data_IF_233939859205
#
_entry.id   IF_233939859205
#
_cell.length_a   1.000
_cell.length_b   1.000
_cell.length_c   1.000
_cell.angle_alpha   90.00
_cell.angle_beta   90.00
_cell.angle_gamma   90.00
#
_symmetry.space_group_name_H-M   'P 1'
#
loop_
_entity.id
_entity.type
_entity.pdbx_description
1 polymer ?
#
# COMPACT_ATOMS: atom_id res chain seq x y z
N UNK A 1 36.19 4.11 -10.40
CA UNK A 1 35.35 5.77 -9.56
C UNK A 1 34.50 5.07 -8.49
N UNK A 2 34.41 3.75 -7.92
CA UNK A 2 33.45 3.19 -6.52
C UNK A 2 34.86 2.03 -5.50
N UNK A 3 36.06 2.14 -6.51
CA UNK A 3 37.04 1.54 -5.42
C UNK A 3 37.73 1.59 -3.79
N UNK A 4 37.71 3.40 -3.85
CA UNK A 4 38.41 3.79 -2.87
C UNK A 4 37.08 4.24 -1.35
N UNK A 5 35.83 3.75 -2.07
CA UNK A 5 34.92 3.92 -1.05
C UNK A 5 35.03 3.49 0.65
N UNK A 6 35.12 3.48 1.36
CA UNK A 6 34.68 3.36 2.99
C UNK A 6 34.17 2.08 3.24
N UNK A 7 34.32 0.77 3.66
CA UNK A 7 33.73 -0.44 3.81
C UNK A 7 32.19 0.57 4.46
N UNK A 8 32.04 1.63 5.46
CA UNK A 8 30.68 1.97 5.91
C UNK A 8 30.01 2.65 4.62
N UNK A 9 30.26 3.38 3.51
CA UNK A 9 29.32 3.56 2.62
C UNK A 9 29.03 2.98 1.76
N UNK A 10 29.77 1.77 1.66
CA UNK A 10 28.97 0.49 1.11
C UNK A 10 28.37 0.08 2.02
N UNK A 11 27.96 -0.26 3.20
CA UNK A 11 26.72 -0.49 3.96
C UNK A 11 25.61 0.21 3.43
N UNK A 12 25.56 1.53 3.65
CA UNK A 12 24.81 2.51 3.11
C UNK A 12 24.18 1.96 1.96
N UNK A 13 24.84 2.26 0.73
CA UNK A 13 24.26 1.67 -0.62
C UNK A 13 23.69 0.46 -0.72
N UNK A 14 24.06 -0.85 0.07
CA UNK A 14 23.36 -2.31 -0.11
C UNK A 14 22.55 -2.26 0.51
N UNK A 15 21.87 -1.00 2.08
CA UNK A 15 21.05 -1.05 2.65
C UNK A 15 20.53 -0.52 1.80
N UNK A 16 20.87 0.83 1.23
CA UNK A 16 19.44 1.39 -0.06
C UNK A 16 18.81 0.52 -1.42
N UNK A 17 19.71 0.28 -1.40
CA UNK A 17 19.33 -1.06 -2.64
C UNK A 17 18.72 -2.00 -2.17
N UNK A 18 18.89 -2.57 -0.84
CA UNK A 18 18.24 -3.58 -0.31
C UNK A 18 16.19 -2.96 -0.32
N UNK A 19 16.00 -1.73 0.34
CA UNK A 19 14.96 -0.92 0.47
C UNK A 19 14.47 -0.68 -1.12
N UNK A 20 15.54 -0.31 -2.11
CA UNK A 20 14.78 -0.38 -3.34
C UNK A 20 14.40 -1.56 -3.37
N UNK A 21 14.92 -2.63 -3.74
CA UNK A 21 14.27 -3.84 -3.72
C UNK A 21 12.90 -4.65 -3.37
N UNK A 22 13.17 -4.26 -1.99
CA UNK A 22 11.88 -4.57 -1.16
C UNK A 22 10.48 -3.60 -1.61
N UNK A 23 10.99 -2.71 -1.82
CA UNK A 23 9.98 -1.09 -2.41
C UNK A 23 9.03 -1.93 -3.61
N UNK A 24 10.32 -2.31 -4.40
CA UNK A 24 9.67 -2.97 -6.07
C UNK A 24 8.68 -4.42 -5.64
N UNK A 25 9.34 -5.34 -4.72
CA UNK A 25 8.87 -6.63 -4.36
C UNK A 25 7.54 -6.18 -3.81
N UNK A 26 7.53 -5.78 -3.09
CA UNK A 26 6.11 -5.13 -2.46
C UNK A 26 5.08 -4.85 -3.36
N UNK A 27 5.55 -3.58 -4.17
CA UNK A 27 4.90 -3.03 -5.10
C UNK A 27 3.99 -4.37 -5.95
N UNK A 28 4.36 -4.62 -6.40
CA UNK A 28 4.34 -6.01 -7.33
C UNK A 28 3.57 -7.07 -7.04
N UNK A 29 3.58 -7.33 -5.32
CA UNK A 29 3.31 -8.03 -4.62
C UNK A 29 1.65 -7.65 -4.09
N UNK A 30 1.75 -6.18 -4.09
CA UNK A 30 0.29 -5.53 -3.99
C UNK A 30 -0.47 -5.65 -4.91
N UNK A 31 0.09 -5.13 -5.86
CA UNK A 31 -0.71 -4.79 -7.52
C UNK A 31 -1.25 -6.26 -7.97
N UNK A 32 -0.87 -7.04 -8.16
CA UNK A 32 -1.39 -8.80 -8.21
C UNK A 32 -2.11 -8.93 -7.18
N UNK A 33 -1.94 -9.24 -5.85
CA UNK A 33 -2.94 -9.24 -4.76
C UNK A 33 -3.90 -8.24 -5.27
N UNK A 34 -4.03 -7.27 -5.51
CA UNK A 34 -5.29 -6.20 -5.50
C UNK A 34 -5.98 -6.91 -6.88
N UNK A 35 -5.28 -7.00 -8.01
CA UNK A 35 -5.78 -7.64 -9.21
C UNK A 35 -6.75 -9.23 -9.05
N UNK A 36 -5.69 -10.14 -8.16
CA UNK A 36 -6.54 -11.43 -7.88
C UNK A 36 -7.51 -11.27 -6.57
N UNK A 37 -7.87 -10.35 -5.70
CA UNK A 37 -9.05 -9.83 -4.66
C UNK A 37 -10.36 -9.24 -6.00
N UNK A 38 -9.87 -8.95 -7.13
CA UNK A 38 -11.30 -8.29 -7.75
C UNK A 38 -11.92 -6.81 -7.49
N UNK A 39 -10.76 -5.63 -6.62
CA UNK A 39 -10.56 -4.77 -5.92
C UNK A 39 -11.00 -3.83 -7.52
N UNK A 40 -12.33 -3.10 -7.22
CA UNK A 40 -12.48 -2.03 -7.82
C UNK A 40 -13.73 -2.56 -9.23
N UNK A 41 -14.06 -4.11 -8.73
CA UNK A 41 -15.26 -4.75 -9.43
C UNK A 41 -16.95 -3.82 -9.09
N UNK A 42 -16.60 -3.02 -9.39
CA UNK A 42 -18.15 -2.45 -8.83
C UNK A 42 -19.69 -2.57 -8.91
N UNK A 43 -19.02 -2.90 -10.77
CA UNK A 43 -20.28 -2.74 -11.96
C UNK A 43 -20.39 -4.61 -11.54
N UNK A 44 -19.53 -5.27 -10.59
CA UNK A 44 -20.39 -6.67 -10.68
C UNK A 44 -21.09 -7.04 -9.45
N UNK A 45 -20.34 -6.13 -8.71
CA UNK A 45 -21.34 -5.93 -7.21
C UNK A 45 -22.82 -5.59 -7.51
N UNK A 46 -23.13 -4.04 -8.47
CA UNK A 46 -23.94 -2.91 -8.75
C UNK A 46 -25.02 -4.25 -9.47
N UNK A 47 -24.47 -5.26 -10.19
CA UNK A 47 -25.27 -6.26 -10.93
C UNK A 47 -26.09 -7.51 -9.61
N UNK A 48 -25.08 -8.07 -8.57
CA UNK A 48 -25.56 -8.55 -7.44
C UNK A 48 -26.53 -7.92 -6.92
N UNK A 49 -26.27 -6.51 -6.83
CA UNK A 49 -27.05 -5.94 -5.44
C UNK A 49 -28.58 -5.35 -6.66
N UNK A 50 -28.44 -5.26 -7.64
CA UNK A 50 -29.80 -4.99 -8.87
C UNK A 50 -30.50 -6.27 -8.57
N UNK A 51 -30.17 -7.52 -8.74
CA UNK A 51 -30.70 -8.99 -8.27
C UNK A 51 -31.50 -8.83 -6.89
N UNK A 52 -30.82 -8.79 -6.24
CA UNK A 52 -30.90 -8.65 -4.58
C UNK A 52 -32.34 -7.87 -4.33
N UNK A 53 -32.01 -6.38 -5.05
CA UNK A 53 -33.23 -5.62 -4.41
C UNK A 53 -34.70 -5.64 -5.59
N UNK A 54 -34.42 -6.55 -6.59
CA UNK A 54 -35.51 -6.76 -7.83
C UNK A 54 -36.09 -8.11 -6.91
N UNK A 55 -35.95 -8.34 -6.19
CA UNK A 55 -36.21 -9.58 -5.45
C UNK A 55 -35.94 -11.30 -6.34
N UNK A 56 -34.93 -11.23 -6.43
CA UNK A 56 -34.20 -12.90 -7.42
C UNK A 56 -33.18 -12.64 -6.08
N UNK A 57 -33.35 -12.89 -5.19
CA UNK A 57 -32.31 -13.13 -4.37
C UNK A 57 -31.34 -14.89 -4.55
N UNK A 58 -31.94 -15.93 -5.48
CA UNK A 58 -31.52 -16.87 -5.93
C UNK A 58 -29.94 -16.69 -7.10
N UNK A 59 -30.20 -15.55 -7.28
CA UNK A 59 -30.16 -14.71 -8.89
C UNK A 59 -28.45 -13.91 -8.07
N UNK A 60 -28.68 -13.37 -7.24
CA UNK A 60 -27.98 -12.60 -6.67
C UNK A 60 -27.11 -13.13 -5.92
N UNK A 61 -27.36 -14.51 -5.03
CA UNK A 61 -26.55 -15.26 -4.36
C UNK A 61 -25.69 -16.12 -5.08
N UNK A 62 -25.95 -16.45 -6.26
CA UNK A 62 -25.29 -17.42 -6.89
C UNK A 62 -24.33 -16.47 -8.19
N UNK A 63 -24.29 -15.32 -8.48
CA UNK A 63 -23.40 -14.38 -8.62
C UNK A 63 -22.50 -13.73 -7.90
N UNK A 64 -23.08 -13.80 -6.69
CA UNK A 64 -21.60 -13.14 -5.53
C UNK A 64 -21.10 -14.60 -5.33
N UNK A 65 -21.45 -15.99 -5.28
CA UNK A 65 -20.94 -17.06 -4.98
C UNK A 65 -19.76 -17.75 -6.30
N UNK A 66 -19.89 -16.90 -7.22
CA UNK A 66 -19.28 -17.04 -8.26
C UNK A 66 -18.21 -16.11 -8.59
N UNK A 67 -18.45 -14.85 -7.83
CA UNK A 67 -17.48 -13.83 -7.98
C UNK A 67 -16.48 -14.05 -7.19
N UNK A 68 -14.98 -13.62 -7.51
CA UNK A 68 -14.11 -13.72 -6.50
C UNK A 68 -13.77 -11.95 -6.25
N UNK A 69 -14.62 -10.98 -6.09
CA UNK A 69 -14.66 -9.71 -5.92
C UNK A 69 -14.92 -9.71 -4.45
N UNK A 70 -14.12 -8.30 -3.86
CA UNK A 70 -14.36 -8.16 -2.49
C UNK A 70 -15.97 -7.91 -1.99
N UNK A 71 -16.52 -6.63 -3.22
CA UNK A 71 -17.85 -6.66 -2.33
C UNK A 71 -18.80 -7.47 -2.98
N UNK A 72 -18.64 -8.86 -3.94
CA UNK A 72 -19.30 -9.70 -4.00
C UNK A 72 -19.39 -10.90 -2.60
N UNK A 73 -18.16 -10.84 -2.19
CA UNK A 73 -17.87 -11.79 -0.89
C UNK A 73 -18.59 -10.89 0.49
N UNK A 74 -18.64 -9.88 0.40
CA UNK A 74 -19.54 -8.73 1.78
C UNK A 74 -20.90 -8.95 1.35
N UNK A 75 -21.09 -8.63 -0.15
CA UNK A 75 -22.26 -8.70 -0.28
C UNK A 75 -23.38 -10.56 -0.07
N UNK A 76 -22.66 -11.27 -0.22
CA UNK A 76 -22.64 -12.85 0.15
C UNK A 76 -23.42 -12.92 1.44
N UNK A 77 -22.23 -12.55 2.30
CA UNK A 77 -21.95 -12.48 3.71
C UNK A 77 -23.38 -11.62 4.47
N UNK A 78 -24.00 -10.48 3.45
CA UNK A 78 -25.36 -9.81 3.49
C UNK A 78 -26.40 -10.58 3.48
N UNK A 79 -26.45 -10.82 2.36
CA UNK A 79 -27.27 -11.99 2.04
C UNK A 79 -27.27 -13.04 2.36
N UNK A 80 -26.33 -13.81 3.32
CA UNK A 80 -26.56 -14.98 3.60
C UNK A 80 -26.81 -14.70 5.17
N UNK A 81 -26.94 -13.42 5.89
CA UNK A 81 -27.19 -13.21 7.27
C UNK A 81 -28.77 -13.13 7.09
N UNK A 82 -29.27 -11.60 6.20
CA UNK A 82 -30.94 -11.60 5.83
C UNK A 82 -31.65 -13.03 5.50
N UNK A 83 -31.32 -13.63 4.87
CA UNK A 83 -31.37 -15.12 5.12
C UNK A 83 -32.13 -15.88 5.53
N UNK A 84 -31.15 -16.46 6.73
CA UNK A 84 -30.69 -17.41 7.98
C UNK A 84 -31.89 -16.67 8.82
N UNK A 85 -31.62 -15.08 9.15
CA UNK A 85 -32.75 -14.38 9.63
C UNK A 85 -33.61 -13.00 9.25
N UNK A 86 -34.77 -13.39 8.71
CA UNK A 86 -35.39 -12.29 8.04
C UNK A 86 -35.97 -10.92 8.67
N UNK A 87 -36.29 -11.55 9.58
CA UNK A 87 -36.79 -11.07 10.92
C UNK A 87 -35.41 -9.97 11.72
N UNK A 88 -34.71 -10.09 11.34
CA UNK A 88 -33.03 -9.24 12.25
C UNK A 88 -32.12 -8.63 11.08
N UNK A 89 -32.61 -7.58 10.48
CA UNK A 89 -31.79 -6.83 9.58
C UNK A 89 -29.90 -6.57 9.91
N UNK A 90 -29.90 -6.24 11.19
CA UNK A 90 -28.90 -6.11 12.05
C UNK A 90 -27.84 -7.15 12.16
N UNK A 91 -28.66 -8.93 12.27
CA UNK A 91 -27.70 -9.89 12.13
C UNK A 91 -26.97 -10.01 10.54
N UNK A 92 -28.02 -9.85 9.52
CA UNK A 92 -27.01 -9.48 8.23
C UNK A 92 -26.19 -8.33 7.88
N UNK A 93 -26.55 -7.07 8.38
CA UNK A 93 -25.89 -5.90 8.88
C UNK A 93 -24.24 -6.41 9.64
N UNK A 94 -24.10 -7.15 10.54
CA UNK A 94 -23.06 -7.27 11.41
C UNK A 94 -22.12 -8.31 10.51
N UNK A 95 -23.22 -9.58 9.92
CA UNK A 95 -21.87 -10.46 9.57
C UNK A 95 -21.12 -9.81 8.00
N UNK A 96 -22.01 -8.55 7.47
CA UNK A 96 -21.31 -8.19 6.41
C UNK A 96 -19.79 -7.33 6.95
N UNK A 97 -20.26 -6.62 7.82
CA UNK A 97 -19.49 -5.81 8.51
C UNK A 97 -18.53 -6.72 8.99
N UNK A 98 -17.95 -8.11 9.08
CA UNK A 98 -17.46 -8.96 10.00
C UNK A 98 -16.37 -9.43 8.55
N UNK A 99 -17.41 -9.60 7.88
CA UNK A 99 -16.40 -9.86 6.51
C UNK A 99 -15.77 -8.61 5.22
N UNK A 100 -16.26 -7.69 5.75
CA UNK A 100 -15.90 -6.10 5.14
C UNK A 100 -14.19 -5.98 5.97
N UNK A 101 -14.46 -5.88 7.11
CA UNK A 101 -13.36 -6.68 8.44
C UNK A 101 -12.06 -7.07 7.80
N UNK A 102 -12.39 -8.75 7.59
CA UNK A 102 -11.72 -9.19 7.07
C UNK A 102 -11.06 -9.23 5.78
N UNK A 103 -11.68 -8.77 4.87
CA UNK A 103 -11.33 -8.27 3.47
C UNK A 103 -10.13 -7.03 3.50
N UNK A 104 -10.32 -5.91 4.48
CA UNK A 104 -9.76 -4.56 4.77
C UNK A 104 -8.82 -5.06 5.24
N UNK A 105 -8.45 -6.22 6.42
CA UNK A 105 -7.10 -6.10 7.10
C UNK A 105 -6.37 -7.13 6.00
N UNK A 106 -7.31 -7.95 5.18
CA UNK A 106 -6.12 -8.42 4.15
C UNK A 106 -5.83 -7.61 3.02
N UNK A 107 -6.73 -6.40 2.46
CA UNK A 107 -6.15 -5.69 1.94
C UNK A 107 -4.98 -4.91 2.51
N UNK A 108 -5.23 -4.45 4.32
CA UNK A 108 -4.24 -3.32 4.82
C UNK A 108 -2.38 -4.43 4.94
N UNK A 109 -2.66 -5.52 4.44
CA UNK A 109 -1.53 -6.26 4.83
C UNK A 109 -0.25 -5.70 4.33
N UNK A 110 0.83 -5.89 4.83
CA UNK A 110 2.23 -5.37 3.98
C UNK A 110 1.96 -3.82 3.43
N UNK A 111 1.42 -3.15 3.92
CA UNK A 111 1.38 -1.62 3.72
C UNK A 111 2.13 -0.86 4.41
N UNK A 112 2.39 -1.31 5.56
CA UNK A 112 3.05 -0.66 6.80
C UNK A 112 4.77 -1.02 6.30
N UNK A 113 4.96 -2.05 5.32
CA UNK A 113 6.67 -2.35 5.02
C UNK A 113 6.70 -1.14 3.97
N UNK A 114 5.91 -0.72 3.46
CA UNK A 114 5.95 0.28 2.10
C UNK A 114 5.90 1.56 2.90
N UNK A 115 5.27 1.77 3.83
CA UNK A 115 5.06 3.30 4.49
C UNK A 115 6.49 3.55 5.53
N UNK A 116 6.85 2.26 6.26
CA UNK A 116 8.33 2.25 6.88
C UNK A 116 9.70 2.20 5.90
N UNK A 117 9.38 2.17 4.18
CA UNK A 117 10.70 2.04 3.22
C UNK A 117 10.73 3.69 3.13
N UNK A 118 9.44 4.52 3.09
CA UNK A 118 9.15 5.82 3.18
C UNK A 118 9.97 6.41 4.22
N UNK A 119 9.62 6.12 5.24
CA UNK A 119 10.60 6.98 6.43
C UNK A 119 11.99 6.56 6.39
N UNK A 120 12.42 5.60 6.19
CA UNK A 120 13.56 4.51 6.65
C UNK A 120 14.32 5.40 5.42
N UNK A 121 14.40 5.41 4.25
CA UNK A 121 15.19 5.61 3.07
C UNK A 121 15.51 6.69 3.16
N UNK A 122 14.89 8.42 3.33
CA UNK A 122 15.64 9.28 3.59
C UNK A 122 16.75 9.39 4.98
N UNK A 123 16.23 8.78 5.60
CA UNK A 123 16.98 8.48 7.39
C UNK A 123 18.37 7.67 6.64
N UNK A 124 18.42 6.70 6.04
CA UNK A 124 19.81 6.25 5.74
C UNK A 124 20.69 6.90 5.04
N UNK A 125 19.30 7.86 4.05
CA UNK A 125 20.70 8.93 3.49
C UNK A 125 21.66 9.64 3.96
N UNK A 126 20.34 10.38 5.15
CA UNK A 126 21.10 10.83 5.69
C UNK A 126 22.48 10.85 6.61
N UNK A 127 22.31 9.45 7.30
CA UNK A 127 23.18 8.33 7.68
C UNK A 127 24.05 8.88 6.91
N UNK A 128 24.31 8.57 5.42
CA UNK A 128 25.27 8.36 4.73
C UNK A 128 26.23 9.70 4.08
N UNK A 129 25.12 10.51 4.28
CA UNK A 129 25.87 12.01 4.47
C UNK A 129 26.97 12.30 5.95
N UNK A 130 26.06 11.73 6.70
CA UNK A 130 27.41 12.07 8.40
C UNK A 130 28.67 10.97 7.34
N UNK A 131 28.36 10.03 7.74
CA UNK A 131 29.34 8.87 7.41
C UNK A 131 30.62 9.45 6.37
N UNK A 132 30.21 10.05 5.71
CA UNK A 132 30.73 10.61 4.11
C UNK A 132 31.85 11.82 4.70
N UNK A 133 31.32 13.15 5.53
CA UNK A 133 31.57 14.14 6.01
C UNK A 133 32.42 13.49 7.02
N UNK A 134 31.89 12.47 8.06
CA UNK A 134 33.10 12.25 9.00
C UNK A 134 34.54 11.56 8.50
N UNK A 135 34.12 10.47 7.39
CA UNK A 135 35.67 10.28 6.84
C UNK A 135 36.13 11.68 5.89
N UNK A 136 35.90 12.23 5.11
CA UNK A 136 36.42 13.54 4.45
C UNK A 136 37.08 14.38 5.11
N UNK A 137 36.50 14.46 6.70
CA UNK A 137 37.07 15.36 7.38
C UNK A 137 38.21 14.59 8.70
N UNK A 138 37.86 13.61 8.60
CA UNK A 138 39.05 12.53 9.16
C UNK A 138 40.00 12.59 8.49
N UNK A 139 40.03 12.75 7.09
CA UNK A 139 41.07 11.77 6.55
C UNK A 139 42.17 13.59 5.97
N UNK A 140 41.71 14.59 6.26
CA UNK A 140 41.96 15.81 6.21
C UNK A 140 42.96 16.06 7.65
N UNK A 141 42.30 15.76 8.75
CA UNK A 141 43.04 15.81 9.71
C UNK A 141 44.01 14.81 10.21
N UNK A 142 43.65 13.35 9.45
CA UNK A 142 45.45 12.78 9.50
C UNK A 142 46.19 13.11 8.34
N UNK A 143 45.97 13.68 7.89
CA UNK A 143 47.00 14.35 6.26
C UNK A 143 47.72 15.59 6.98
N UNK A 144 49.13 15.42 7.54
CA UNK A 144 50.33 16.88 7.96
C UNK A 144 50.73 17.52 6.52
N UNK A 145 50.18 17.14 5.59
CA UNK A 145 50.55 17.99 3.82
C UNK A 145 49.20 18.99 4.40
N UNK A 146 49.65 20.02 3.35
CA UNK A 146 48.26 21.23 3.15
C UNK A 146 46.76 20.59 2.48
N UNK A 147 45.90 20.39 2.86
CA UNK A 147 44.76 20.59 2.56
C UNK A 147 44.48 19.66 1.39
N UNK A 148 44.43 18.53 0.92
CA UNK A 148 44.11 18.47 -0.80
C UNK A 148 43.15 18.19 -0.75
N UNK A 149 42.05 19.51 -1.39
CA UNK A 149 40.91 19.84 -1.56
C UNK A 149 40.00 18.59 -2.45
N UNK A 150 40.70 17.78 -3.24
CA UNK A 150 40.28 17.00 -4.04
C UNK A 150 40.02 15.81 -3.05
N UNK A 151 40.13 15.52 -2.01
CA UNK A 151 39.71 14.27 -1.09
C UNK A 151 38.59 14.80 -0.01
N UNK A 152 38.27 16.09 -0.16
CA UNK A 152 37.15 16.88 0.50
C UNK A 152 36.54 16.88 -0.48
N UNK A 153 36.40 16.79 -1.65
CA UNK A 153 35.45 17.27 -2.86
C UNK A 153 35.00 15.52 -3.07
N UNK A 154 35.87 14.83 -2.97
CA UNK A 154 34.84 13.05 -3.09
C UNK A 154 34.33 12.47 -2.00
N UNK A 155 34.24 13.27 -1.22
CA UNK A 155 33.93 12.64 0.67
C UNK A 155 32.37 13.39 0.02
N UNK A 156 32.54 14.58 0.42
CA UNK A 156 31.25 15.34 -0.26
C UNK A 156 30.46 15.31 -1.16
N UNK A 157 30.81 14.45 -2.28
CA UNK A 157 30.11 13.87 -3.12
C UNK A 157 29.44 12.68 -2.84
N UNK A 158 29.97 12.11 -2.22
CA UNK A 158 29.89 10.18 -1.93
C UNK A 158 28.27 10.25 -0.95
N UNK A 159 28.40 11.60 -0.43
CA UNK A 159 27.71 11.98 0.82
C UNK A 159 26.15 12.42 0.03
N UNK A 160 26.28 13.57 -0.73
CA UNK A 160 25.47 14.12 -1.29
C UNK A 160 24.66 13.05 -1.95
N UNK A 161 25.38 11.95 -2.64
CA UNK A 161 25.16 11.18 -3.46
C UNK A 161 23.76 9.83 -2.38
N UNK A 162 24.22 9.39 -2.00
CA UNK A 162 23.87 8.60 -0.73
C UNK A 162 22.44 9.30 -0.22
N UNK A 163 22.32 10.71 0.41
CA UNK A 163 21.15 11.36 0.46
C UNK A 163 20.15 11.53 -1.27
N UNK A 164 20.55 11.69 -1.96
CA UNK A 164 20.02 11.98 -3.37
C UNK A 164 19.33 10.33 -3.90
N UNK A 165 19.85 9.62 -3.23
CA UNK A 165 19.49 7.87 -3.48
C UNK A 165 18.39 7.91 -2.37
N UNK A 166 18.71 7.83 -1.51
CA UNK A 166 17.75 7.63 -0.02
C UNK A 166 16.26 8.58 -0.53
N UNK A 167 16.19 9.44 -0.75
CA UNK A 167 15.28 10.88 -1.15
C UNK A 167 14.75 10.03 -2.62
N UNK A 168 14.99 9.93 -3.42
CA UNK A 168 14.69 8.67 -4.79
C UNK A 168 13.74 7.18 -4.70
N UNK A 169 14.41 6.97 -3.77
CA UNK A 169 13.58 5.68 -3.42
C UNK A 169 12.33 6.11 -2.15
N UNK A 170 12.60 7.16 -1.77
CA UNK A 170 11.35 7.38 -0.56
C UNK A 170 10.33 7.97 -1.55
N UNK A 171 10.70 8.77 -2.44
CA UNK A 171 10.04 9.54 -3.16
C UNK A 171 9.02 8.11 -3.97
N UNK A 172 9.49 7.57 -4.80
CA UNK A 172 8.71 6.25 -5.58
C UNK A 172 8.34 5.47 -4.23
N UNK A 173 8.55 5.39 -3.17
CA UNK A 173 7.46 4.44 -2.45
C UNK A 173 6.61 4.88 -1.91
N UNK A 174 6.93 6.28 -1.95
CA UNK A 174 5.64 6.97 -1.54
C UNK A 174 4.34 7.40 -2.32
N UNK A 175 4.59 6.97 -3.58
CA UNK A 175 3.63 7.51 -4.77
C UNK A 175 2.66 6.27 -4.74
N UNK A 176 3.95 5.07 -4.55
CA UNK A 176 3.23 3.64 -4.69
C UNK A 176 2.03 3.34 -3.24
N UNK A 177 2.34 4.04 -2.56
CA UNK A 177 1.91 3.74 -0.98
C UNK A 177 0.30 4.31 -0.98
N UNK A 178 0.57 5.95 -1.69
CA UNK A 178 -0.33 6.48 -1.48
C UNK A 178 -1.25 6.14 -2.72
N UNK A 179 -1.29 5.48 -3.88
CA UNK A 179 -1.64 5.37 -4.70
C UNK A 179 -2.70 3.92 -4.45
N UNK A 180 -2.20 2.86 -3.02
CA UNK A 180 -2.65 2.05 -2.79
C UNK A 180 -3.78 1.94 -1.69
N UNK A 181 -3.22 2.90 -0.79
CA UNK A 181 -3.99 3.27 0.22
C UNK A 181 -5.44 4.26 -0.23
N UNK A 182 -5.20 5.01 -1.17
CA UNK A 182 -6.61 5.46 -1.97
C UNK A 182 -7.12 4.47 -2.31
N UNK A 183 -7.28 3.47 -3.37
CA UNK A 183 -7.86 2.33 -3.75
C UNK A 183 -8.21 1.30 -2.17
N UNK A 184 -7.87 1.68 -1.64
CA UNK A 184 -8.04 0.70 -0.61
C UNK A 184 -9.80 1.53 0.38
N UNK A 185 -8.91 2.89 0.12
CA UNK A 185 -9.94 3.44 0.84
C UNK A 185 -11.86 3.90 -0.14
N UNK A 186 -11.13 4.37 -1.41
CA UNK A 186 -12.33 3.95 -2.37
C UNK A 186 -13.08 2.36 -2.07
N UNK A 187 -12.76 1.61 -2.18
CA UNK A 187 -13.28 0.18 -1.70
C UNK A 187 -13.80 -0.35 -0.92
N UNK A 188 -13.45 0.61 0.64
CA UNK A 188 -14.23 0.51 1.72
C UNK A 188 -14.93 1.59 1.74
N UNK A 189 -15.50 2.75 0.95
CA UNK A 189 -16.57 3.58 0.92
C UNK A 189 -17.59 2.46 0.18
N UNK A 190 -17.09 2.09 -0.96
CA UNK A 190 -17.94 1.04 -1.46
C UNK A 190 -18.44 0.17 -0.82
N UNK A 191 -17.92 -0.64 -0.07
CA UNK A 191 -18.11 -1.83 0.88
C UNK A 191 -19.42 -1.14 1.93
N UNK A 192 -18.98 0.04 2.52
CA UNK A 192 -20.30 0.59 3.57
C UNK A 192 -21.62 0.67 2.18
N UNK A 193 -21.49 1.41 1.20
CA UNK A 193 -22.19 1.94 0.43
C UNK A 193 -23.84 1.03 0.11
N UNK A 194 -22.54 -0.52 -0.05
CA UNK A 194 -23.31 -1.71 -0.81
C UNK A 194 -24.06 -2.42 0.53
N UNK A 195 -23.20 -2.28 1.46
CA UNK A 195 -23.76 -3.28 3.05
C UNK A 195 -25.20 -1.91 3.35
N UNK A 196 -24.85 -0.79 3.56
CA UNK A 196 -26.20 -0.13 3.19
C UNK A 196 -27.37 -0.28 2.29
N UNK A 197 -27.27 -0.22 0.91
CA UNK A 197 -28.15 -0.88 0.35
C UNK A 197 -28.28 -2.32 0.19
N UNK A 198 -27.70 -2.86 0.45
CA UNK A 198 -28.36 -4.42 0.62
C UNK A 198 -29.57 -4.91 1.65
N UNK A 199 -29.38 -3.79 2.90
CA UNK A 199 -30.22 -3.92 4.47
C UNK A 199 -31.43 -2.79 3.63
N UNK A 200 -30.99 -1.77 3.29
CA UNK A 200 -32.29 -0.36 3.51
C UNK A 200 -32.85 -0.22 2.62
N UNK A 201 -32.33 -0.63 0.85
CA UNK A 201 -32.22 -0.14 -0.32
C UNK A 201 -31.59 0.94 -0.18
N UNK A 202 -31.45 1.28 -1.66
CA UNK A 202 -30.86 2.04 -2.55
C UNK A 202 -31.62 3.46 -1.97
N UNK A 203 -30.57 4.55 -1.54
CA UNK A 203 -30.71 6.07 -1.25
C UNK A 203 -31.16 6.29 -2.87
N UNK A 204 -32.55 6.64 -3.46
CA UNK A 204 -32.14 6.91 -4.81
C UNK A 204 -31.51 7.81 -5.31
N UNK A 205 -30.80 7.46 -6.35
CA UNK A 205 -30.19 8.22 -7.61
C UNK A 205 -31.45 8.82 -8.05
N UNK A 206 -32.03 9.85 -7.90
CA UNK A 206 -32.57 10.97 -8.62
C UNK A 206 -31.81 11.36 -9.21
N UNK A 207 -31.61 10.52 -10.79
CA UNK A 207 -31.16 10.86 -11.86
C UNK A 207 -31.73 12.71 -12.16
N UNK A 208 -31.68 13.58 -11.84
CA UNK A 208 -31.83 15.04 -12.42
C UNK A 208 -30.71 14.82 -13.44
#
# INVERSE_FOLDING_TARGET
MFQSLPATTWLVFVALAALSVLTVTVAIFKITQFRRMGLGRHREAEAILDDWLNGRPDEAQRKATASNSVLARVLRAAMSGLRARPSDPFYGEELARQAALVELTRMGNRMRLLEAVVQMAPMLGLLGTVIGMIDAFGNLAASQAAADPRLLASGIWTALTTTAAGLAIALVAYFIAAWLEGRIDDERQTIEMVISSAIHGRVGQTRA
#
